data_IF_840103469047
#
_entry.id   IF_840103469047
#
_cell.length_a   1.000
_cell.length_b   1.000
_cell.length_c   1.000
_cell.angle_alpha   90.00
_cell.angle_beta   90.00
_cell.angle_gamma   90.00
#
_symmetry.space_group_name_H-M   'P 1'
#
loop_
_entity.id
_entity.type
_entity.pdbx_description
1 polymer ?
#
# COMPACT_ATOMS: atom_id res chain seq x y z
N UNK A 1 24.90 4.20 8.47
CA UNK A 1 24.12 3.47 9.62
C UNK A 1 22.94 4.89 9.55
N UNK A 2 23.15 6.18 10.14
CA UNK A 2 22.20 7.18 10.21
C UNK A 2 21.02 7.25 9.35
N UNK A 3 21.19 6.88 8.40
CA UNK A 3 20.23 7.32 7.07
C UNK A 3 18.78 6.90 6.94
N UNK A 4 19.12 5.60 7.49
CA UNK A 4 17.42 4.69 7.68
C UNK A 4 16.42 5.17 8.54
N UNK A 5 16.88 6.00 9.59
CA UNK A 5 15.84 6.16 10.89
C UNK A 5 15.06 7.36 10.51
N UNK A 6 15.23 8.09 9.33
CA UNK A 6 14.75 9.19 9.00
C UNK A 6 13.51 8.46 8.08
N UNK A 7 13.73 7.04 7.66
CA UNK A 7 13.10 6.56 6.36
C UNK A 7 12.38 5.65 7.02
N UNK A 8 10.73 5.61 6.26
CA UNK A 8 9.71 4.96 7.07
C UNK A 8 9.92 3.66 6.09
N UNK A 9 9.97 1.96 6.98
CA UNK A 9 9.87 1.12 6.25
C UNK A 9 8.40 0.99 6.43
N UNK A 10 7.92 0.60 4.98
CA UNK A 10 6.33 0.27 4.41
C UNK A 10 5.99 -1.43 5.04
N UNK A 11 6.98 -2.00 6.21
CA UNK A 11 6.93 -2.99 6.87
C UNK A 11 5.89 -3.83 7.09
N UNK A 12 4.67 -2.63 7.41
CA UNK A 12 3.16 -3.05 8.26
C UNK A 12 2.38 -3.12 6.91
N UNK A 13 2.40 -2.60 6.00
CA UNK A 13 1.48 -3.01 4.78
C UNK A 13 1.95 -4.42 4.37
N UNK A 14 3.22 -5.04 4.43
CA UNK A 14 3.51 -6.65 3.99
C UNK A 14 3.38 -7.44 5.16
N UNK A 15 2.99 -7.11 6.52
CA UNK A 15 2.50 -7.41 7.33
C UNK A 15 1.47 -7.88 7.52
N UNK A 16 0.09 -6.92 7.24
CA UNK A 16 -1.12 -6.92 6.56
C UNK A 16 -1.59 -7.84 5.53
N UNK A 17 -0.70 -7.57 3.99
CA UNK A 17 -0.48 -8.92 2.78
C UNK A 17 0.07 -9.99 3.50
N UNK A 18 0.97 -10.33 4.16
CA UNK A 18 1.43 -12.05 4.73
C UNK A 18 0.21 -12.45 5.84
N UNK A 19 -0.12 -11.65 6.58
CA UNK A 19 -1.33 -12.13 7.61
C UNK A 19 -2.31 -12.51 6.95
N UNK A 20 -2.80 -11.67 5.66
CA UNK A 20 -4.34 -11.81 5.16
C UNK A 20 -3.48 -13.13 3.96
N UNK A 21 -2.46 -13.89 3.63
CA UNK A 21 -2.26 -14.66 3.00
C UNK A 21 -2.29 -16.11 3.55
N UNK A 22 -1.46 -16.12 5.10
CA UNK A 22 -1.56 -17.11 6.01
C UNK A 22 -3.13 -17.59 6.22
N UNK A 23 -4.12 -16.08 6.45
CA UNK A 23 -5.56 -17.11 7.48
C UNK A 23 -6.17 -16.76 5.73
N UNK A 24 -5.68 -16.62 4.64
CA UNK A 24 -5.88 -16.56 3.52
C UNK A 24 -6.08 -18.56 3.20
N UNK A 25 -4.71 -19.07 3.28
CA UNK A 25 -4.71 -20.54 3.16
C UNK A 25 -5.30 -21.45 4.46
N UNK A 26 -5.54 -20.56 6.02
CA UNK A 26 -6.26 -21.59 6.83
C UNK A 26 -7.71 -21.35 6.54
N UNK A 27 -8.06 -20.84 5.91
CA UNK A 27 -9.41 -20.60 5.13
C UNK A 27 -9.88 -21.44 3.95
N UNK A 28 -8.48 -22.00 3.34
CA UNK A 28 -8.55 -22.85 2.25
C UNK A 28 -8.89 -21.70 0.96
N UNK A 29 -8.49 -20.67 0.96
CA UNK A 29 -8.48 -19.91 -0.67
C UNK A 29 -7.33 -20.07 -1.54
N UNK A 30 -7.79 -19.98 -2.26
CA UNK A 30 -6.53 -20.25 -3.22
C UNK A 30 -5.56 -19.14 -3.87
N UNK A 31 -4.28 -19.14 -3.53
CA UNK A 31 -3.00 -17.91 -4.09
C UNK A 31 -3.79 -17.87 -5.57
N UNK A 32 -3.70 -18.35 -6.58
CA UNK A 32 -4.26 -18.26 -7.71
C UNK A 32 -5.70 -17.24 -8.15
N UNK A 33 -6.04 -16.59 -7.40
CA UNK A 33 -7.06 -16.22 -7.02
C UNK A 33 -7.11 -14.74 -6.75
N UNK A 34 -5.35 -14.36 -6.32
CA UNK A 34 -5.09 -12.78 -6.34
C UNK A 34 -4.12 -12.77 -7.49
N UNK A 35 -4.10 -13.76 -8.56
CA UNK A 35 -3.02 -13.68 -9.77
C UNK A 35 -4.47 -13.34 -11.36
N UNK A 36 -5.68 -13.74 -10.39
CA UNK A 36 -6.31 -13.65 -11.49
C UNK A 36 -7.36 -12.12 -11.16
N UNK A 37 -6.51 -11.41 -10.26
CA UNK A 37 -7.76 -10.06 -9.62
C UNK A 37 -6.94 -8.76 -10.86
N UNK A 38 -7.97 -8.19 -11.35
CA UNK A 38 -8.18 -7.15 -12.21
C UNK A 38 -8.20 -5.96 -11.54
N UNK A 39 -7.33 -5.49 -11.28
CA UNK A 39 -7.09 -4.28 -10.79
C UNK A 39 -6.86 -2.90 -11.91
N UNK A 40 -7.77 -2.05 -12.00
CA UNK A 40 -7.72 -0.68 -12.74
C UNK A 40 -6.80 0.80 -12.43
N UNK A 41 -6.22 0.72 -12.96
CA UNK A 41 -5.26 2.24 -12.51
C UNK A 41 -3.94 1.60 -12.30
N UNK A 42 -3.51 0.38 -12.38
CA UNK A 42 -2.74 -0.59 -12.02
C UNK A 42 -1.21 0.38 -12.31
N UNK A 43 -1.19 0.90 -12.93
CA UNK A 43 -0.13 1.86 -13.61
C UNK A 43 -0.10 3.10 -12.47
N UNK A 44 -1.37 3.36 -12.40
CA UNK A 44 -0.91 4.85 -11.15
C UNK A 44 -0.23 4.57 -9.93
N UNK A 45 -1.15 3.30 -9.44
CA UNK A 45 -0.43 2.82 -8.28
C UNK A 45 1.01 2.33 -8.04
N UNK A 46 1.59 1.84 -8.94
CA UNK A 46 2.92 0.92 -9.39
C UNK A 46 3.89 1.95 -9.74
N UNK A 47 3.49 3.44 -10.52
CA UNK A 47 4.17 4.95 -10.35
C UNK A 47 4.13 5.85 -8.99
N UNK A 48 3.15 5.55 -8.55
CA UNK A 48 3.02 6.56 -7.00
C UNK A 48 3.82 5.82 -6.22
N UNK A 49 4.26 4.33 -6.25
CA UNK A 49 4.97 3.40 -5.04
C UNK A 49 6.42 3.54 -5.33
N UNK A 50 6.33 3.94 -6.91
CA UNK A 50 7.71 3.44 -7.23
C UNK A 50 8.38 4.82 -6.92
N UNK A 51 7.86 6.44 -6.91
CA UNK A 51 8.42 7.91 -6.44
C UNK A 51 8.35 7.85 -5.39
N UNK A 52 7.83 6.88 -4.32
CA UNK A 52 7.68 6.89 -3.18
C UNK A 52 8.71 6.01 -2.56
N UNK A 53 9.13 4.64 -3.20
CA UNK A 53 10.21 4.30 -2.98
C UNK A 53 11.77 4.93 -3.58
N UNK A 54 11.82 5.74 -4.40
CA UNK A 54 12.95 6.93 -4.76
C UNK A 54 12.96 8.04 -3.98
N UNK A 55 12.17 8.63 -3.47
CA UNK A 55 12.09 9.21 -1.82
C UNK A 55 12.53 8.75 -1.15
N UNK A 56 12.26 7.39 -0.64
CA UNK A 56 13.14 6.83 0.27
C UNK A 56 13.81 6.35 0.10
N UNK A 57 14.77 5.85 -0.94
CA UNK A 57 15.93 5.09 -1.18
C UNK A 57 17.10 6.22 -1.59
N UNK A 58 16.47 7.31 -2.23
CA UNK A 58 17.62 8.16 -2.20
C UNK A 58 18.45 9.00 -1.19
N UNK A 59 19.77 9.05 -1.05
CA UNK A 59 20.08 10.06 -0.75
C UNK A 59 19.72 11.30 -0.81
N UNK A 60 18.51 12.12 -0.35
CA UNK A 60 18.14 13.04 -0.94
C UNK A 60 19.58 14.46 -1.05
N UNK A 61 20.26 14.17 -0.59
CA UNK A 61 21.48 15.18 -0.45
C UNK A 61 22.47 15.55 -1.47
N UNK A 62 22.02 14.32 -2.31
CA UNK A 62 22.84 13.97 -3.49
C UNK A 62 21.85 15.11 -4.89
N UNK A 63 21.10 15.21 -4.64
CA UNK A 63 19.78 16.03 -5.64
C UNK A 63 18.79 16.99 -4.98
N UNK A 64 19.78 18.26 -4.58
CA UNK A 64 19.07 19.46 -4.33
C UNK A 64 17.58 19.82 -5.17
N UNK A 65 17.35 19.20 -5.63
CA UNK A 65 15.80 19.67 -6.37
C UNK A 65 14.68 18.81 -5.31
N UNK A 66 15.19 17.52 -5.51
CA UNK A 66 14.34 16.88 -4.44
C UNK A 66 14.21 16.87 -3.16
N UNK A 67 14.98 17.65 -2.62
CA UNK A 67 15.37 18.01 -1.33
C UNK A 67 14.04 19.31 -1.00
N UNK A 68 14.67 20.13 -2.04
CA UNK A 68 13.51 21.09 -1.91
C UNK A 68 11.82 21.07 -2.47
N UNK A 69 11.65 19.79 -2.78
CA UNK A 69 10.42 19.64 -3.31
C UNK A 69 10.15 18.22 -2.89
N UNK A 70 10.78 17.78 -1.95
CA UNK A 70 10.45 16.05 -1.42
C UNK A 70 8.95 16.01 -0.82
N UNK A 71 8.48 16.82 -0.11
CA UNK A 71 7.22 16.74 0.50
C UNK A 71 5.93 17.10 -0.40
N UNK A 72 6.34 18.17 -1.28
CA UNK A 72 5.16 17.85 -2.70
C UNK A 72 5.08 16.90 -3.36
N UNK A 73 6.20 16.49 -3.23
CA UNK A 73 6.52 15.15 -4.55
C UNK A 73 6.01 14.23 -3.67
N UNK A 74 6.05 13.57 -2.97
CA UNK A 74 5.35 12.73 -1.72
C UNK A 74 3.88 12.81 -1.22
N UNK A 75 3.70 13.93 -1.58
CA UNK A 75 1.75 14.03 -1.45
C UNK A 75 1.35 14.13 -2.33
N UNK A 76 1.87 14.92 -3.76
CA UNK A 76 1.41 14.39 -5.11
C UNK A 76 1.42 13.01 -5.19
N UNK A 77 2.30 11.99 -4.78
CA UNK A 77 2.41 10.49 -5.41
C UNK A 77 1.55 9.97 -4.68
N UNK A 78 1.26 10.23 -2.97
CA UNK A 78 -0.14 9.33 -2.20
C UNK A 78 -1.47 10.23 -2.77
N UNK A 79 -1.57 11.26 -3.50
CA UNK A 79 -2.40 11.12 -4.42
C UNK A 79 -2.71 10.89 -5.27
N UNK A 80 -1.62 10.49 -6.28
CA UNK A 80 -1.62 9.93 -7.37
C UNK A 80 -2.29 8.56 -6.86
N UNK A 81 -2.07 7.50 -5.88
CA UNK A 81 -1.93 5.99 -5.18
C UNK A 81 -3.22 6.21 -4.55
N UNK A 82 -4.08 7.27 -4.34
CA UNK A 82 -5.36 7.66 -3.73
C UNK A 82 -6.43 7.62 -4.86
N UNK A 83 -5.88 8.27 -5.78
CA UNK A 83 -6.84 8.22 -7.22
C UNK A 83 -6.87 6.63 -7.84
N UNK A 84 -5.59 5.84 -7.62
CA UNK A 84 -5.12 4.86 -8.06
C UNK A 84 -6.49 3.72 -7.36
N UNK A 85 -6.11 3.86 -6.23
CA UNK A 85 -7.31 3.12 -5.52
C UNK A 85 -8.97 3.49 -5.57
N UNK A 86 -9.43 4.51 -6.05
CA UNK A 86 -10.12 4.74 -5.43
C UNK A 86 -11.31 4.41 -7.57
N UNK A 87 -10.12 3.79 -7.88
CA UNK A 87 -10.59 3.21 -9.29
C UNK A 87 -11.35 1.85 -8.93
N UNK A 88 -10.85 1.09 -8.00
CA UNK A 88 -10.89 -0.61 -7.38
C UNK A 88 -11.94 -0.08 -6.47
N UNK A 89 -12.91 0.95 -6.32
CA UNK A 89 -13.34 0.85 -4.90
C UNK A 89 -14.55 0.02 -5.16
N UNK A 90 -15.01 -0.56 -5.85
CA UNK A 90 -16.20 -1.81 -6.63
C UNK A 90 -15.66 -3.51 -5.38
N UNK A 91 -14.45 -3.37 -5.15
CA UNK A 91 -13.88 -4.33 -3.78
C UNK A 91 -14.56 -4.69 -2.86
N UNK A 92 -15.77 -3.38 -2.42
CA UNK A 92 -16.37 -3.48 -1.50
C UNK A 92 -15.66 -2.91 -0.03
N UNK A 93 -16.09 -3.23 1.12
CA UNK A 93 -15.22 -2.58 2.29
C UNK A 93 -14.01 -2.79 2.80
N UNK A 94 -13.66 -3.75 2.51
CA UNK A 94 -12.20 -4.33 2.71
C UNK A 94 -11.45 -3.55 1.88
N UNK A 95 -11.47 -3.01 0.34
CA UNK A 95 -10.54 -1.85 -0.04
C UNK A 95 -11.01 -0.42 0.30
N UNK A 96 -12.20 -0.27 0.54
CA UNK A 96 -12.43 0.74 0.96
C UNK A 96 -11.53 1.50 2.50
N UNK A 97 -11.01 0.13 3.35
CA UNK A 97 -10.65 0.44 4.41
C UNK A 97 -8.98 1.19 3.99
N UNK A 98 -8.54 0.60 2.69
CA UNK A 98 -7.07 0.78 2.27
C UNK A 98 -7.05 2.23 2.20
N UNK A 99 -8.42 2.65 0.76
CA UNK A 99 -8.73 3.94 0.69
C UNK A 99 -8.47 5.62 1.64
N UNK A 100 -9.27 4.98 3.02
CA UNK A 100 -10.12 5.38 3.93
C UNK A 100 -8.54 5.72 5.17
N UNK A 101 -7.50 4.56 4.93
CA UNK A 101 -6.30 4.97 5.89
C UNK A 101 -5.69 5.71 4.81
N UNK A 102 -5.09 5.31 3.57
CA UNK A 102 -4.93 6.32 3.08
C UNK A 102 -4.97 7.69 3.02
N UNK A 103 -6.55 8.03 2.61
CA UNK A 103 -7.06 9.35 2.72
C UNK A 103 -6.35 10.11 3.85
N UNK A 104 -6.74 9.16 5.13
CA UNK A 104 -6.28 9.68 6.37
C UNK A 104 -4.93 10.29 7.36
N UNK A 105 -3.81 9.05 5.87
CA UNK A 105 -2.33 9.75 6.00
C UNK A 105 -2.32 11.05 4.93
N UNK A 106 -2.88 11.10 3.66
CA UNK A 106 -2.73 12.57 3.23
C UNK A 106 -3.48 13.24 3.66
N UNK A 107 -4.52 13.40 4.48
CA UNK A 107 -5.15 14.19 5.40
C UNK A 107 -3.81 14.91 6.63
N UNK A 108 -3.46 14.14 7.28
CA UNK A 108 -2.35 14.64 8.30
C UNK A 108 -0.93 15.65 7.06
N UNK A 109 -0.36 14.60 6.17
CA UNK A 109 0.38 15.26 5.42
C UNK A 109 0.00 16.85 5.13
N UNK A 110 -1.34 16.61 4.29
CA UNK A 110 -1.79 18.08 3.83
C UNK A 110 -1.27 19.13 5.29
N UNK A 111 -1.95 18.50 5.94
CA UNK A 111 -2.27 19.88 7.06
C UNK A 111 -0.60 20.01 8.08
N UNK A 112 0.13 19.40 7.68
CA UNK A 112 1.44 19.75 8.52
C UNK A 112 2.55 19.77 7.36
N UNK A 113 2.38 20.86 6.04
CA UNK A 113 3.44 21.35 5.56
C UNK A 113 4.03 20.56 4.57
N UNK A 114 3.23 19.11 4.08
CA UNK A 114 3.67 17.79 2.94
C UNK A 114 4.61 16.89 3.80
N UNK A 115 4.33 17.45 5.10
CA UNK A 115 5.49 15.98 6.11
C UNK A 115 4.15 15.63 7.22
N UNK A 116 4.69 14.00 7.53
CA UNK A 116 4.07 13.25 8.56
C UNK A 116 5.00 13.46 9.82
N UNK A 117 4.18 14.05 10.94
CA UNK A 117 4.68 13.84 12.44
C UNK A 117 4.78 12.74 13.02
N UNK A 118 6.08 12.75 13.89
CA UNK A 118 6.86 11.81 14.33
C UNK A 118 6.88 11.97 15.65
N UNK A 119 6.54 10.95 16.30
CA UNK A 119 7.04 10.59 17.74
C UNK A 119 8.41 10.51 18.27
N UNK A 120 9.42 10.75 18.85
CA UNK A 120 10.26 10.42 18.84
C UNK A 120 10.68 9.51 19.92
N UNK A 121 10.15 9.54 20.76
CA UNK A 121 10.18 8.65 22.06
C UNK A 121 9.38 7.20 21.76
N UNK A 122 8.44 7.27 20.43
CA UNK A 122 8.42 6.01 20.25
C UNK A 122 9.15 5.43 18.56
N UNK A 123 10.02 6.31 18.31
CA UNK A 123 11.35 6.44 17.41
C UNK A 123 12.58 5.95 17.74
N UNK A 124 12.44 6.68 18.95
CA UNK A 124 13.46 5.92 19.96
C UNK A 124 13.55 4.03 20.59
N UNK A 125 12.65 3.92 21.00
CA UNK A 125 12.05 2.70 21.61
C UNK A 125 11.93 1.67 20.03
N UNK A 126 11.88 2.36 18.79
CA UNK A 126 12.02 0.85 17.31
C UNK A 126 13.42 1.03 17.47
N UNK A 127 13.82 2.70 17.39
CA UNK A 127 15.30 2.43 16.41
C UNK A 127 16.10 1.68 17.59
N UNK A 128 15.82 1.94 18.76
CA UNK A 128 17.23 1.73 19.84
C UNK A 128 18.31 2.71 20.16
N UNK A 129 18.10 4.24 19.44
CA UNK A 129 18.68 5.56 20.11
C UNK A 129 18.21 6.11 20.81
N UNK A 130 18.86 6.94 21.14
CA UNK A 130 18.43 7.87 21.84
C UNK A 130 17.95 9.05 21.40
N UNK A 131 16.24 9.33 22.14
CA UNK A 131 15.54 10.75 21.20
C UNK A 131 16.62 11.89 20.66
N UNK A 132 17.81 12.51 22.20
CA UNK A 132 18.41 13.30 21.60
C UNK A 132 19.37 13.15 20.68
N UNK A 133 19.90 12.00 20.13
CA UNK A 133 20.44 11.68 18.74
C UNK A 133 19.87 11.79 17.49
N UNK A 134 18.64 11.33 17.65
CA UNK A 134 17.50 11.40 16.80
C UNK A 134 16.63 12.78 16.43
N UNK A 135 16.70 13.43 17.50
CA UNK A 135 16.11 15.27 17.21
C UNK A 135 17.43 15.69 16.16
N UNK A 136 18.51 15.22 16.83
CA UNK A 136 19.89 15.71 15.96
C UNK A 136 19.95 15.65 14.67
N UNK A 137 19.51 14.69 13.93
CA UNK A 137 19.36 13.79 12.69
C UNK A 137 18.22 14.78 12.29
N UNK A 138 17.47 14.93 12.70
CA UNK A 138 16.16 15.98 12.39
C UNK A 138 16.70 17.28 12.18
N UNK A 139 17.36 17.81 12.59
CA UNK A 139 18.10 18.90 12.37
C UNK A 139 19.37 19.17 11.39
N UNK A 140 19.52 18.26 11.30
CA UNK A 140 20.64 17.81 10.49
C UNK A 140 20.20 17.65 9.23
N UNK A 141 18.97 17.29 8.97
CA UNK A 141 18.65 16.87 7.83
C UNK A 141 17.29 17.07 7.86
N UNK A 142 16.70 18.31 8.02
CA UNK A 142 15.32 18.93 8.08
C UNK A 142 14.86 18.83 6.90
N UNK A 143 15.80 19.36 5.61
CA UNK A 143 14.95 19.55 4.55
C UNK A 143 14.87 18.11 3.72
N UNK A 144 15.70 17.06 4.28
CA UNK A 144 15.95 15.81 3.70
C UNK A 144 14.31 15.04 3.99
N UNK A 145 13.45 15.20 4.64
CA UNK A 145 12.30 14.11 5.33
C UNK A 145 10.81 15.05 5.47
N UNK A 146 10.09 13.93 4.81
CA UNK A 146 8.78 13.89 4.47
C UNK A 146 8.42 13.62 5.88
N UNK A 147 8.92 13.29 7.02
CA UNK A 147 9.02 13.45 8.60
C UNK A 147 9.23 14.65 8.89
N UNK A 148 8.50 14.91 10.08
CA UNK A 148 9.12 16.30 11.01
C UNK A 148 8.90 15.40 12.34
N UNK A 149 9.36 15.99 13.53
CA UNK A 149 9.50 15.87 15.27
C UNK A 149 7.66 15.84 15.03
N UNK A 150 7.17 15.27 15.76
CA UNK A 150 5.68 15.90 16.11
C UNK A 150 5.86 16.95 17.34
N UNK A 151 4.79 17.83 17.38
CA UNK A 151 5.10 18.87 18.23
C UNK A 151 3.72 19.70 18.65
N UNK A 152 3.49 20.16 19.88
CA UNK A 152 2.32 21.19 20.14
C UNK A 152 1.71 22.04 18.42
N UNK A 153 2.55 22.17 17.54
CA UNK A 153 1.82 22.68 16.70
C UNK A 153 1.63 21.95 15.64
N UNK A 154 1.46 20.11 15.19
CA UNK A 154 1.34 19.41 14.72
C UNK A 154 -0.03 19.39 14.14
N UNK A 155 -0.81 19.50 13.48
CA UNK A 155 -2.23 19.34 13.12
C UNK A 155 -2.22 17.39 12.93
N UNK A 156 -3.22 17.06 13.71
CA UNK A 156 -3.97 15.79 13.70
C UNK A 156 -2.61 14.97 14.05
N UNK A 157 -1.45 15.53 14.45
CA UNK A 157 -0.75 14.87 15.22
C UNK A 157 -0.46 13.51 15.95
N UNK A 158 -1.82 12.80 16.10
CA UNK A 158 -2.26 11.90 16.90
C UNK A 158 -2.60 10.88 15.70
N UNK A 159 -2.69 11.27 14.71
CA UNK A 159 -2.71 10.06 13.84
C UNK A 159 -1.42 10.03 12.58
N UNK A 160 -0.40 10.90 13.50
CA UNK A 160 0.70 10.85 12.57
C UNK A 160 1.82 9.74 13.17
N UNK A 161 2.58 9.43 12.90
CA UNK A 161 4.19 8.16 12.88
C UNK A 161 3.97 8.07 14.58
N UNK A 162 2.88 7.62 15.41
CA UNK A 162 2.50 7.32 16.79
C UNK A 162 2.33 6.19 17.46
N UNK A 163 2.67 5.03 16.51
CA UNK A 163 2.48 3.63 16.76
C UNK A 163 3.78 2.67 17.06
N UNK A 164 4.67 2.12 18.17
CA UNK A 164 5.39 1.49 17.89
C UNK A 164 4.64 -0.28 18.42
N UNK A 165 4.88 -0.58 17.21
CA UNK A 165 4.89 -2.01 17.32
C UNK A 165 6.08 -2.82 17.46
N UNK A 166 6.23 -3.27 18.54
CA UNK A 166 7.95 -4.65 18.59
C UNK A 166 7.35 -5.64 18.05
N UNK A 167 8.03 -5.92 16.74
CA UNK A 167 8.59 -6.75 15.87
C UNK A 167 9.59 -7.85 15.96
N UNK A 168 9.61 -8.87 16.65
CA UNK A 168 10.87 -9.45 16.90
C UNK A 168 11.94 -9.63 16.21
N UNK A 169 11.47 -9.48 14.49
CA UNK A 169 12.20 -9.94 13.21
C UNK A 169 12.39 -9.05 12.81
N UNK A 170 12.15 -8.06 12.52
CA UNK A 170 12.08 -6.89 11.51
C UNK A 170 12.76 -5.46 12.27
N UNK A 171 13.28 -4.52 11.43
CA UNK A 171 13.87 -3.30 11.80
C UNK A 171 12.07 -2.59 12.33
N UNK A 172 12.21 -2.04 13.42
CA UNK A 172 10.76 -1.65 13.63
C UNK A 172 10.68 -0.32 13.40
N UNK A 173 9.61 0.22 13.17
CA UNK A 173 9.47 1.53 12.81
C UNK A 173 8.21 2.41 13.33
N UNK A 174 8.01 3.42 13.59
CA UNK A 174 7.00 3.58 13.96
C UNK A 174 6.10 4.02 12.81
N UNK A 175 4.48 4.05 12.94
CA UNK A 175 3.53 3.99 12.30
C UNK A 175 2.59 4.73 12.36
N UNK A 176 1.46 5.02 11.10
CA UNK A 176 0.92 6.01 11.45
C UNK A 176 -0.30 4.93 11.53
N UNK A 177 -1.64 5.57 12.54
CA UNK A 177 -3.07 5.51 12.56
C UNK A 177 -3.26 4.81 11.19
N UNK A 178 -3.46 5.82 10.07
CA UNK A 178 -3.23 5.29 8.66
C UNK A 178 -2.94 4.26 8.18
N UNK A 179 -2.04 3.99 8.03
CA UNK A 179 -1.43 2.43 7.80
C UNK A 179 -1.66 1.24 9.06
N UNK A 180 -2.16 1.52 10.05
CA UNK A 180 -3.06 0.29 11.12
C UNK A 180 -4.23 -0.14 9.87
N UNK A 181 -5.04 1.03 9.75
CA UNK A 181 -6.39 0.84 8.68
C UNK A 181 -5.58 0.20 7.73
N UNK A 182 -5.21 0.57 6.76
CA UNK A 182 -4.51 0.25 5.70
C UNK A 182 -4.21 -1.19 5.56
N UNK A 183 -3.35 -1.65 6.35
CA UNK A 183 -2.57 -2.85 6.95
C UNK A 183 -4.28 -3.68 7.25
N UNK A 184 -4.39 -3.46 7.96
CA UNK A 184 -5.99 -4.60 8.20
C UNK A 184 -7.22 -4.29 6.82
N UNK A 185 -7.01 -3.41 6.11
CA UNK A 185 -7.26 -3.61 5.23
C UNK A 185 -7.34 -4.59 3.73
N UNK A 186 -5.83 -4.68 4.08
CA UNK A 186 -5.06 -4.81 3.23
C UNK A 186 -5.18 -6.85 3.32
N UNK A 187 -5.13 -7.06 4.56
CA UNK A 187 -5.38 -8.28 5.37
C UNK A 187 -6.93 -8.80 4.77
N UNK A 188 -7.76 -7.99 5.27
CA UNK A 188 -9.16 -8.82 4.57
C UNK A 188 -9.10 -8.55 3.14
N UNK A 189 -8.69 -7.55 2.37
CA UNK A 189 -8.78 -7.62 0.85
C UNK A 189 -7.85 -9.09 0.63
N UNK A 190 -6.93 -9.49 0.75
CA UNK A 190 -6.39 -10.54 0.36
C UNK A 190 -7.04 -12.07 0.16
N UNK A 191 -7.68 -11.98 2.12
CA UNK A 191 -8.38 -13.04 2.27
C UNK A 191 -9.41 -13.11 1.32
N UNK A 192 -10.41 -12.12 1.06
CA UNK A 192 -11.47 -12.09 0.43
C UNK A 192 -11.26 -12.29 -0.88
N UNK A 193 -10.11 -12.28 -1.22
CA UNK A 193 -9.88 -12.45 -2.90
C UNK A 193 -9.02 -13.71 -3.29
N UNK A 194 -8.46 -14.42 -1.95
CA UNK A 194 -8.03 -15.93 -2.04
C UNK A 194 -9.93 -16.70 -1.93
N UNK A 195 -10.54 -15.85 -1.29
CA UNK A 195 -11.77 -16.92 -1.26
C UNK A 195 -12.70 -16.93 -2.31
N UNK A 196 -12.39 -16.11 -3.30
CA UNK A 196 -13.07 -16.05 -4.64
C UNK A 196 -13.84 -15.02 -4.78
N UNK A 197 -14.15 -13.93 -3.71
CA UNK A 197 -15.29 -12.79 -4.12
C UNK A 197 -15.38 -12.30 -4.89
N UNK A 198 -14.26 -11.93 -5.45
CA UNK A 198 -14.45 -11.01 -6.59
C UNK A 198 -14.15 -11.93 -7.74
N UNK A 199 -13.89 -12.84 -8.34
CA UNK A 199 -13.22 -13.81 -9.53
C UNK A 199 -14.73 -13.17 -10.67
N UNK A 200 -13.95 -12.94 -11.87
CA UNK A 200 -14.88 -12.81 -12.65
C UNK A 200 -15.77 -14.03 -12.98
N UNK A 201 -17.16 -13.40 -13.30
CA UNK A 201 -17.88 -14.42 -13.51
C UNK A 201 -17.34 -15.78 -14.43
N UNK A 202 -17.60 -17.16 -14.87
CA UNK A 202 -16.52 -17.55 -15.62
C UNK A 202 -17.96 -17.25 -17.30
N UNK A 203 -17.36 -16.96 -18.36
CA UNK A 203 -18.21 -16.59 -19.54
C UNK A 203 -19.33 -18.46 -19.42
N UNK A 204 -20.87 -17.86 -19.66
CA UNK A 204 -21.47 -19.20 -20.13
C UNK A 204 -20.81 -19.71 -21.67
N UNK A 205 -19.94 -20.66 -21.98
CA UNK A 205 -20.00 -21.19 -22.96
C UNK A 205 -21.40 -21.38 -23.82
N UNK A 206 -21.93 -20.91 -24.54
CA UNK A 206 -23.30 -21.34 -25.42
C UNK A 206 -23.01 -22.26 -26.13
N UNK A 207 -23.63 -23.12 -25.22
CA UNK A 207 -23.67 -24.79 -26.10
C UNK A 207 -24.75 -24.30 -27.55
N UNK A 208 -24.86 -23.34 -28.30
CA UNK A 208 -25.53 -23.44 -29.52
C UNK A 208 -24.49 -23.81 -30.53
N UNK A 209 -23.53 -25.29 -31.04
CA UNK A 209 -23.14 -25.31 -32.38
C UNK A 209 -23.25 -26.70 -32.37
N UNK A 210 -23.76 -27.76 -31.46
CA UNK A 210 -23.98 -28.88 -32.05
C UNK A 210 -25.17 -29.48 -33.16
N UNK A 211 -25.94 -28.66 -33.79
CA UNK A 211 -26.77 -29.19 -34.60
C UNK A 211 -26.14 -28.80 -36.32
N UNK A 212 -24.59 -29.01 -36.36
CA UNK A 212 -24.12 -29.88 -37.54
C UNK A 212 -24.92 -31.43 -38.06
N UNK A 213 -26.04 -31.23 -38.68
CA UNK A 213 -26.85 -32.14 -39.29
C UNK A 213 -25.70 -33.07 -39.93
N UNK A 214 -25.15 -34.08 -39.76
CA UNK A 214 -24.71 -35.38 -40.52
C UNK A 214 -25.39 -35.17 -41.72
N UNK A 215 -24.39 -34.99 -42.69
CA UNK A 215 -25.16 -35.53 -44.24
C UNK A 215 -25.08 -37.19 -44.64
N UNK A 216 -26.30 -37.56 -44.30
CA UNK A 216 -27.10 -38.70 -45.10
C UNK A 216 -26.17 -39.09 -46.39
N UNK A 217 -24.86 -40.10 -46.54
CA UNK A 217 -25.00 -40.36 -47.46
C UNK A 217 -25.64 -41.20 -48.22
N UNK A 218 -26.26 -40.61 -49.40
CA UNK A 218 -27.00 -41.89 -50.44
C UNK A 218 -26.06 -42.65 -51.17
N UNK A 219 -25.72 -43.60 -51.25
CA UNK A 219 -25.02 -44.71 -52.29
C UNK A 219 -25.42 -44.56 -53.90
N UNK A 220 -24.95 -44.22 -54.61
CA UNK A 220 -25.28 -43.93 -56.17
C UNK A 220 -25.09 -45.50 -56.71
N UNK A 221 -26.12 -45.61 -57.63
CA UNK A 221 -25.84 -47.21 -58.36
C UNK A 221 -25.39 -47.53 -59.37
N UNK A 222 -24.13 -48.02 -59.00
CA UNK A 222 -23.45 -48.35 -60.41
C UNK A 222 -24.02 -48.84 -61.80
N UNK A 223 -24.69 -48.29 -62.95
CA UNK A 223 -24.79 -48.82 -64.22
C UNK A 223 -23.78 -48.13 -65.29
#
# INVERSE_FOLDING_TARGET
>A
MGFQIIYRNSLMLFIGIAIGIIVGFILKGKITNLAELKLQGFSLILLSLAVQLVILATPLAAWPWLVQNGNLIYMISMSVLLLGLLYNRQYGWSFWLIIIGTACNIVVIAQNQGAIPVDLDKLSLASGETVASIAQKFAEHSELSYRTPLTAASQLGWMGDVLYIPLPLFDSNVYSIGDMIISIGLAAFVIKTMLGHFQPKPKKTSSKDSDIETPTHTPVPLG
#
